data_IF_237175457673
#
_entry.id   IF_237175457673
#
_cell.length_a   1.000
_cell.length_b   1.000
_cell.length_c   1.000
_cell.angle_alpha   90.00
_cell.angle_beta   90.00
_cell.angle_gamma   90.00
#
_symmetry.space_group_name_H-M   'P 1'
#
loop_
_entity.id
_entity.type
_entity.pdbx_description
1 polymer ?
#
# COMPACT_ATOMS: atom_id res chain seq x y z
N UNK A 1 5.72 23.64 20.54
CA UNK A 1 5.19 23.11 19.62
C UNK A 1 5.88 22.63 18.16
N UNK A 2 6.08 21.68 18.56
CA UNK A 2 6.75 21.24 16.80
C UNK A 2 6.60 21.37 15.76
N UNK A 3 7.54 22.32 14.93
CA UNK A 3 7.32 22.38 13.82
C UNK A 3 7.13 21.36 12.68
N UNK A 4 5.56 21.01 12.05
CA UNK A 4 5.26 20.15 11.05
C UNK A 4 6.09 20.51 9.69
N UNK A 5 7.41 20.22 9.25
CA UNK A 5 7.92 20.56 8.11
C UNK A 5 7.35 19.73 6.79
N UNK A 6 6.40 20.23 6.18
CA UNK A 6 6.07 19.81 4.71
C UNK A 6 6.92 19.64 3.79
N UNK A 7 7.94 18.81 3.99
CA UNK A 7 8.92 19.01 2.78
C UNK A 7 8.18 17.07 1.85
N UNK A 8 7.94 17.64 0.31
CA UNK A 8 7.30 17.15 -0.55
C UNK A 8 6.61 15.50 -0.33
N UNK A 9 5.44 15.16 0.43
CA UNK A 9 4.33 14.37 -0.02
C UNK A 9 4.87 13.09 0.33
N UNK A 10 5.53 12.65 1.07
CA UNK A 10 5.89 11.16 1.28
C UNK A 10 5.62 11.60 3.03
N UNK A 11 4.62 10.30 3.27
CA UNK A 11 4.06 10.40 4.42
C UNK A 11 5.70 9.89 5.59
N UNK A 12 5.39 10.93 6.62
CA UNK A 12 6.39 10.37 7.00
C UNK A 12 6.55 9.57 8.11
N UNK A 13 6.65 8.05 7.47
CA UNK A 13 6.95 6.89 8.73
C UNK A 13 8.09 6.09 8.59
N UNK A 14 8.58 5.82 9.77
CA UNK A 14 9.49 4.97 9.80
C UNK A 14 9.59 3.68 9.53
N UNK A 15 10.57 2.73 9.40
CA UNK A 15 10.47 1.46 9.93
C UNK A 15 9.96 0.84 10.88
N UNK A 16 8.93 0.30 10.88
CA UNK A 16 7.71 -0.32 11.72
C UNK A 16 7.34 0.33 12.48
N UNK A 17 6.87 1.92 12.33
CA UNK A 17 6.25 2.80 12.27
C UNK A 17 4.57 1.94 12.19
N UNK A 18 3.32 2.12 13.25
CA UNK A 18 2.57 1.55 12.61
C UNK A 18 1.77 3.01 11.95
N UNK A 19 0.75 2.86 11.12
CA UNK A 19 -0.08 4.07 10.30
C UNK A 19 -1.18 4.60 11.64
N UNK A 20 -0.98 6.19 11.29
CA UNK A 20 -2.33 6.97 12.39
C UNK A 20 -3.61 6.06 11.76
N UNK A 21 -4.44 6.41 12.40
CA UNK A 21 -5.90 5.86 12.28
C UNK A 21 -6.74 6.83 10.93
N UNK A 22 -6.41 7.82 10.77
CA UNK A 22 -6.49 8.39 9.34
C UNK A 22 -6.49 7.62 8.54
N UNK A 23 -4.85 7.32 8.19
CA UNK A 23 -4.26 6.95 7.13
C UNK A 23 -4.14 5.64 7.04
N UNK A 24 -5.00 4.75 8.18
CA UNK A 24 -5.15 3.31 7.92
C UNK A 24 -6.46 3.15 7.97
N UNK A 25 -7.39 3.85 7.86
CA UNK A 25 -8.79 4.08 7.33
C UNK A 25 -8.86 4.48 6.07
N UNK A 26 -8.22 5.25 5.18
CA UNK A 26 -7.52 5.67 4.12
C UNK A 26 -7.34 4.42 3.46
N UNK A 27 -6.21 3.85 3.48
CA UNK A 27 -6.08 2.93 3.56
C UNK A 27 -6.54 1.67 3.27
N UNK A 28 -7.50 0.96 4.27
CA UNK A 28 -8.73 -0.04 4.71
C UNK A 28 -9.44 -0.08 3.61
N UNK A 29 -9.96 1.03 3.55
CA UNK A 29 -11.43 1.55 2.70
C UNK A 29 -11.37 2.12 1.51
N UNK A 30 -10.60 2.24 1.24
CA UNK A 30 -10.26 3.23 -0.13
C UNK A 30 -9.53 2.81 -1.14
N UNK A 31 -8.49 1.82 -0.48
CA UNK A 31 -7.33 1.16 -1.02
C UNK A 31 -7.37 -0.40 -1.75
N UNK A 32 -6.98 -0.72 -0.10
CA UNK A 32 -7.35 -2.41 -0.73
C UNK A 32 -8.04 -3.20 -0.70
N UNK A 33 -9.26 -2.90 -0.79
CA UNK A 33 -10.53 -3.13 -1.87
C UNK A 33 -10.09 -3.02 -3.49
N UNK A 34 -9.30 -2.62 -3.51
CA UNK A 34 -9.22 -2.73 -5.06
C UNK A 34 -7.65 -3.84 -5.32
N UNK A 35 -7.11 -4.36 -4.08
CA UNK A 35 -5.96 -4.99 -4.51
C UNK A 35 -6.85 -6.81 -5.20
N UNK A 36 -6.03 -7.02 -5.84
CA UNK A 36 -6.60 -8.47 -7.04
C UNK A 36 -6.69 -9.33 -5.94
N UNK A 37 -6.26 -9.16 -4.62
CA UNK A 37 -6.31 -10.46 -3.39
C UNK A 37 -6.50 -9.96 -2.22
N UNK A 38 -7.27 -8.85 -2.57
CA UNK A 38 -8.00 -8.20 -1.11
C UNK A 38 -8.62 -8.93 -0.13
N UNK A 39 -9.27 -10.05 -0.55
CA UNK A 39 -10.04 -10.88 0.55
C UNK A 39 -8.71 -11.74 1.35
N UNK A 40 -8.28 -12.55 0.64
CA UNK A 40 -6.96 -13.16 0.80
C UNK A 40 -5.88 -12.25 1.76
N UNK A 41 -5.42 -11.51 1.46
CA UNK A 41 -4.95 -9.91 2.19
C UNK A 41 -5.69 -9.71 3.84
N UNK A 42 -6.99 -9.60 3.63
CA UNK A 42 -7.79 -9.42 4.84
C UNK A 42 -7.62 -10.54 5.86
N UNK A 43 -7.87 -11.67 5.31
CA UNK A 43 -8.08 -12.79 6.03
C UNK A 43 -8.83 -12.70 7.23
N UNK A 44 -8.95 -13.35 8.40
CA UNK A 44 -9.15 -13.00 9.46
C UNK A 44 -9.74 -11.74 10.48
N UNK A 45 -8.89 -11.33 9.38
CA UNK A 45 -9.51 -9.11 9.64
C UNK A 45 -7.86 -9.00 10.09
N UNK A 46 -7.63 -7.12 9.84
CA UNK A 46 -7.16 -6.41 10.03
C UNK A 46 -7.37 -5.44 11.32
N UNK A 47 -6.01 -5.76 12.16
CA UNK A 47 -5.61 -4.95 13.49
C UNK A 47 -5.27 -3.97 13.53
N UNK A 48 -4.22 -3.66 12.37
CA UNK A 48 -3.62 -2.27 12.39
C UNK A 48 -2.81 -2.73 11.08
N UNK A 49 -1.98 -1.83 10.39
CA UNK A 49 -1.35 -1.53 9.54
C UNK A 49 0.49 -0.83 10.16
N UNK A 50 1.18 -1.44 9.55
CA UNK A 50 2.80 -1.29 9.50
C UNK A 50 2.95 -0.16 8.38
N UNK A 51 4.24 -0.04 8.64
CA UNK A 51 5.56 0.08 6.94
C UNK A 51 6.61 -0.52 7.50
N UNK A 52 7.21 -1.00 6.78
CA UNK A 52 8.36 -1.56 6.66
C UNK A 52 9.30 -1.67 5.48
N UNK A 53 10.55 -1.64 5.61
CA UNK A 53 11.55 -2.43 4.20
C UNK A 53 10.94 -3.92 3.38
N UNK A 54 10.92 -4.13 2.36
CA UNK A 54 10.32 -5.43 1.52
C UNK A 54 11.90 -6.06 2.17
N UNK A 55 11.42 -7.38 2.66
CA UNK A 55 13.02 -7.81 3.33
C UNK A 55 13.75 -8.27 1.75
N UNK A 56 13.26 -8.73 0.62
CA UNK A 56 14.09 -8.94 -0.56
C UNK A 56 14.62 -8.00 -1.29
N UNK A 57 13.73 -6.82 -1.06
CA UNK A 57 14.13 -5.21 -2.02
C UNK A 57 14.52 -3.84 -1.11
N UNK A 58 15.33 -4.32 -1.10
CA UNK A 58 16.89 -3.23 -0.54
C UNK A 58 15.94 -2.06 -1.02
N UNK A 59 15.77 -0.89 0.01
CA UNK A 59 15.05 0.67 -0.62
C UNK A 59 13.40 0.78 -0.57
N UNK A 60 12.73 -0.88 -0.89
CA UNK A 60 11.24 -0.62 -1.44
C UNK A 60 10.13 -0.58 0.21
N UNK A 61 9.34 0.58 0.74
CA UNK A 61 9.40 0.62 1.75
C UNK A 61 7.52 -0.21 1.65
N UNK A 62 7.09 -1.05 1.88
CA UNK A 62 5.81 -1.89 1.72
C UNK A 62 4.56 -1.57 3.24
N UNK A 63 3.59 -1.99 2.84
CA UNK A 63 2.18 -2.32 3.86
C UNK A 63 2.25 -3.80 3.85
N UNK A 64 2.31 -3.58 5.71
CA UNK A 64 2.30 -4.75 6.24
C UNK A 64 0.79 -4.88 7.53
N UNK A 65 -0.12 -5.36 6.94
CA UNK A 65 -1.42 -5.63 7.34
C UNK A 65 -0.54 -6.64 9.05
N UNK A 66 -1.21 -6.06 10.05
CA UNK A 66 -1.31 -6.93 11.08
C UNK A 66 -2.60 -7.45 11.45
N UNK A 67 -2.54 -8.76 11.72
CA UNK A 67 -3.89 -9.38 11.49
C UNK A 67 -4.23 -9.55 12.65
N UNK A 68 -5.57 -10.27 13.29
CA UNK A 68 -6.05 -10.37 14.41
C UNK A 68 -6.18 -11.84 15.01
N UNK A 69 -5.43 -12.48 14.10
CA UNK A 69 -4.82 -14.03 14.42
C UNK A 69 -3.20 -13.98 14.79
N UNK A 70 -2.41 -12.97 14.82
CA UNK A 70 -1.34 -12.23 15.02
C UNK A 70 -0.74 -12.86 13.51
N UNK A 71 -1.30 -13.25 12.67
CA UNK A 71 -0.16 -13.32 11.48
C UNK A 71 0.27 -12.18 10.95
N UNK A 72 1.16 -11.68 10.03
CA UNK A 72 1.67 -10.54 8.99
C UNK A 72 1.23 -10.72 7.73
N UNK A 73 1.15 -10.09 6.85
CA UNK A 73 0.90 -10.02 5.46
C UNK A 73 1.44 -8.62 4.97
N UNK A 74 2.35 -8.81 3.75
CA UNK A 74 2.41 -7.60 3.05
C UNK A 74 1.56 -7.29 2.01
N UNK A 75 1.56 -5.98 1.96
CA UNK A 75 0.65 -5.86 0.00
C UNK A 75 0.99 -4.67 -0.38
N UNK A 76 0.53 -4.57 -1.54
CA UNK A 76 1.30 -3.40 -2.67
C UNK A 76 0.28 -2.29 -2.14
N UNK A 77 0.76 -1.43 -2.40
CA UNK A 77 -0.20 -0.24 -2.40
C UNK A 77 -0.28 -0.08 -4.30
N UNK A 78 0.50 -0.18 -4.51
CA UNK A 78 0.95 0.07 -6.24
C UNK A 78 -0.45 -1.11 -6.88
N UNK A 79 -0.44 -2.40 -6.51
CA UNK A 79 -1.27 -3.06 -6.97
C UNK A 79 -3.01 -2.66 -6.78
N UNK A 80 -3.33 -1.69 -5.19
CA UNK A 80 -4.66 -1.27 -5.43
C UNK A 80 -5.25 -0.44 -5.88
N UNK A 81 -4.03 0.44 -6.29
CA UNK A 81 -4.02 2.01 -7.20
C UNK A 81 -4.14 1.79 -8.50
N UNK A 82 -3.40 0.48 -8.91
CA UNK A 82 -3.74 -0.21 -10.28
C UNK A 82 -5.23 -0.98 -10.48
N UNK A 83 -5.36 -1.20 -9.23
CA UNK A 83 -7.37 -2.21 -9.43
C UNK A 83 -8.31 -0.91 -9.51
N UNK A 84 -7.54 0.52 -8.53
CA UNK A 84 -8.89 1.42 -8.50
C UNK A 84 -9.13 2.04 -9.95
N UNK A 85 -7.88 2.08 -11.10
CA UNK A 85 -7.95 2.95 -11.75
C UNK A 85 -8.32 1.47 -13.00
N UNK A 86 -8.13 0.58 -13.01
CA UNK A 86 -8.99 -0.52 -13.65
C UNK A 86 -10.53 -0.23 -13.79
N UNK A 87 -10.89 -0.34 -12.34
CA UNK A 87 -12.29 -0.20 -11.75
C UNK A 87 -13.40 0.84 -12.03
N UNK A 88 -12.30 2.36 -12.07
CA UNK A 88 -13.05 3.42 -12.21
C UNK A 88 -12.91 3.86 -13.70
N UNK A 89 -11.66 3.33 -14.69
CA UNK A 89 -11.38 4.13 -15.59
C UNK A 89 -11.31 2.94 -17.00
N UNK A 90 -12.61 1.65 -17.42
CA UNK A 90 -11.83 0.46 -18.09
C UNK A 90 -11.12 0.63 -19.35
N UNK A 91 -11.61 1.82 -19.97
CA UNK A 91 -11.51 2.00 -21.34
C UNK A 91 -9.57 2.68 -21.53
N UNK A 92 -9.71 2.98 -20.61
CA UNK A 92 -8.38 3.92 -20.41
C UNK A 92 -6.94 3.86 -19.75
N UNK A 93 -7.75 2.34 -18.53
CA UNK A 93 -6.77 1.93 -17.81
C UNK A 93 -5.63 1.34 -17.89
N UNK A 94 -5.58 0.32 -19.19
CA UNK A 94 -4.40 -0.15 -19.25
C UNK A 94 -2.99 0.45 -20.05
N UNK A 95 -3.55 1.64 -21.03
CA UNK A 95 -2.82 2.57 -21.50
C UNK A 95 -2.23 3.73 -20.30
N UNK A 96 -3.18 4.06 -19.75
CA UNK A 96 -2.41 5.08 -18.73
C UNK A 96 -1.40 4.34 -17.92
N UNK A 97 -2.16 2.98 -17.54
CA UNK A 97 -1.63 2.52 -16.06
C UNK A 97 0.53 1.81 -17.17
N UNK A 98 0.32 1.64 -18.10
CA UNK A 98 1.39 1.30 -19.49
C UNK A 98 2.60 2.66 -19.37
N UNK A 99 1.82 3.64 -19.98
CA UNK A 99 2.59 4.22 -19.33
C UNK A 99 3.02 5.69 -18.11
N UNK A 100 2.27 5.50 -17.35
CA UNK A 100 2.87 6.23 -16.04
C UNK A 100 3.35 5.28 -14.84
N UNK A 101 2.94 4.14 -14.48
CA UNK A 101 3.89 2.58 -13.80
C UNK A 101 4.46 1.95 -14.32
N UNK A 102 5.71 2.38 -14.62
CA UNK A 102 6.35 1.78 -15.76
C UNK A 102 6.83 0.55 -14.79
N UNK A 103 7.08 -0.88 -15.35
CA UNK A 103 8.08 -1.88 -14.36
C UNK A 103 9.19 -1.39 -14.01
N UNK A 104 9.29 -1.36 -12.73
CA UNK A 104 10.91 -1.09 -12.04
C UNK A 104 11.01 -3.11 -12.76
N UNK A 105 11.87 -3.40 -13.71
CA UNK A 105 12.00 -4.55 -13.59
C UNK A 105 13.17 -4.56 -12.75
N UNK A 106 12.89 -5.91 -12.22
CA UNK A 106 13.90 -6.48 -10.88
C UNK A 106 14.66 -6.68 -11.67
N UNK A 107 16.06 -6.24 -11.35
CA UNK A 107 17.63 -6.57 -12.26
C UNK A 107 17.14 -7.81 -11.35
N UNK A 108 17.79 -8.90 -11.48
CA UNK A 108 18.47 -10.02 -11.23
C UNK A 108 19.34 -10.29 -10.48
#
# INVERSE_FOLDING_TARGET
>A
MESVSYRHGVIRYESGDKLSSEHETIILEKLLPYHPEADKKIGPGVEFITIDYHPDFENSRCLFLMRKDGTEVDFSFWKCIKGLIRKKYPNYADSFILRHFRKHNKSG
#
